data_IF_187466279161
#
_entry.id   IF_187466279161
#
_cell.length_a   1.000
_cell.length_b   1.000
_cell.length_c   1.000
_cell.angle_alpha   90.00
_cell.angle_beta   90.00
_cell.angle_gamma   90.00
#
_symmetry.space_group_name_H-M   'P 1'
#
loop_
_entity.id
_entity.type
_entity.pdbx_description
1 polymer ?
#
# COMPACT_ATOMS: atom_id res chain seq x y z
N UNK A 1 -4.80 -0.79 -17.45
CA UNK A 1 -3.30 -1.13 -17.60
C UNK A 1 -1.76 -0.08 -17.25
N UNK A 2 -1.88 0.68 -17.55
CA UNK A 2 -1.22 1.80 -17.64
C UNK A 2 -1.57 2.70 -16.50
N UNK A 3 -2.42 3.30 -15.50
CA UNK A 3 -2.81 3.65 -14.75
C UNK A 3 -2.64 2.64 -13.15
N UNK A 4 -2.66 1.42 -13.73
CA UNK A 4 -2.07 0.37 -12.48
C UNK A 4 -0.77 0.34 -12.32
N UNK A 5 -0.40 0.57 -13.26
CA UNK A 5 1.12 0.53 -13.21
C UNK A 5 1.99 1.97 -13.00
N UNK A 6 1.46 2.73 -12.82
CA UNK A 6 1.64 4.17 -11.73
C UNK A 6 1.38 3.85 -10.30
N UNK A 7 0.39 3.15 -10.63
CA UNK A 7 -0.07 3.00 -9.27
C UNK A 7 0.88 2.23 -8.03
N UNK A 8 1.16 0.71 -8.75
CA UNK A 8 2.01 -0.23 -8.34
C UNK A 8 3.77 0.53 -8.34
N UNK A 9 3.74 1.38 -9.44
CA UNK A 9 5.61 1.77 -9.77
C UNK A 9 5.84 2.17 -8.08
N UNK A 10 5.14 3.17 -7.39
CA UNK A 10 5.21 3.65 -6.40
C UNK A 10 4.91 3.23 -5.04
N UNK A 11 4.19 1.98 -4.77
CA UNK A 11 4.47 1.49 -3.83
C UNK A 11 5.67 0.75 -3.37
N UNK A 12 6.06 0.70 -4.27
CA UNK A 12 7.58 -0.45 -3.99
C UNK A 12 8.00 0.53 -3.93
N UNK A 13 8.82 1.36 -4.54
CA UNK A 13 9.89 2.34 -4.64
C UNK A 13 9.73 3.13 -3.20
N UNK A 14 8.78 3.43 -2.86
CA UNK A 14 8.69 4.48 -1.52
C UNK A 14 9.06 3.78 -0.07
N UNK A 15 8.71 2.32 -0.16
CA UNK A 15 9.52 2.06 1.02
C UNK A 15 10.76 1.40 1.25
N UNK A 16 11.22 1.32 -0.12
CA UNK A 16 12.79 1.12 -0.24
C UNK A 16 13.59 2.67 -0.20
N UNK A 17 12.60 4.08 0.13
CA UNK A 17 13.64 4.51 -0.06
C UNK A 17 13.02 5.23 1.24
N UNK A 18 12.32 4.90 2.24
CA UNK A 18 12.00 5.07 3.45
C UNK A 18 12.75 4.37 4.29
N UNK A 19 13.00 3.12 3.85
CA UNK A 19 14.07 1.92 5.07
C UNK A 19 14.88 1.44 4.07
N UNK A 20 16.50 0.98 4.34
CA UNK A 20 17.01 -0.20 3.94
C UNK A 20 17.03 -1.55 4.73
N UNK A 21 17.27 -1.19 5.92
CA UNK A 21 16.94 -2.12 7.22
C UNK A 21 16.14 -3.67 6.87
N UNK A 22 14.57 -2.77 7.13
CA UNK A 22 13.75 -3.62 7.25
C UNK A 22 12.53 -2.60 6.08
N UNK A 23 12.93 -3.24 5.05
CA UNK A 23 12.44 -2.86 4.01
C UNK A 23 11.12 -4.11 3.35
N UNK A 24 12.18 -5.62 3.76
CA UNK A 24 10.88 -6.60 3.67
C UNK A 24 9.92 -6.67 4.97
N UNK A 25 9.92 -6.19 6.17
CA UNK A 25 8.94 -6.00 7.23
C UNK A 25 8.32 -5.22 6.92
N UNK A 26 8.46 -3.63 6.62
CA UNK A 26 7.47 -2.82 6.36
C UNK A 26 6.86 -3.17 5.10
N UNK A 27 7.46 -3.92 4.03
CA UNK A 27 6.54 -3.92 3.12
C UNK A 27 5.22 -5.07 3.55
N UNK A 28 5.67 -6.11 4.15
CA UNK A 28 5.10 -7.27 4.51
C UNK A 28 3.40 -6.69 5.53
N UNK A 29 4.00 -5.67 6.51
CA UNK A 29 3.03 -4.98 6.92
C UNK A 29 1.99 -4.52 6.10
N UNK A 30 2.77 -3.85 5.17
CA UNK A 30 1.64 -3.17 4.62
C UNK A 30 0.39 -4.03 3.29
N UNK A 31 1.19 -5.12 3.49
CA UNK A 31 0.57 -5.99 2.19
C UNK A 31 -0.69 -6.72 3.14
N UNK A 32 -0.05 -7.11 4.34
CA UNK A 32 -1.05 -7.37 5.50
C UNK A 32 -2.71 -7.08 5.37
N UNK A 33 -2.33 -5.68 5.62
CA UNK A 33 -3.31 -4.65 5.95
C UNK A 33 -4.04 -5.15 3.94
N UNK A 34 -3.60 -4.44 2.91
CA UNK A 34 -3.80 -5.07 1.92
C UNK A 34 -4.71 -6.05 1.38
N UNK A 35 -4.21 -7.37 2.18
CA UNK A 35 -4.58 -8.56 1.82
C UNK A 35 -6.44 -8.46 2.56
N UNK A 36 -6.45 -8.02 3.91
CA UNK A 36 -7.49 -7.84 4.82
C UNK A 36 -8.42 -6.88 4.04
N UNK A 37 -8.16 -5.73 3.67
CA UNK A 37 -8.89 -5.40 2.55
C UNK A 37 -9.43 -5.81 1.39
N UNK A 38 -9.02 -6.49 0.67
CA UNK A 38 -9.08 -7.96 -0.32
C UNK A 38 -10.15 -8.73 0.38
N UNK A 39 -9.76 -8.85 1.98
CA UNK A 39 -11.22 -10.08 1.77
C UNK A 39 -12.92 -9.07 2.16
N UNK A 40 -12.34 -8.17 3.10
CA UNK A 40 -13.85 -7.62 3.55
C UNK A 40 -14.40 -6.56 2.04
N UNK A 41 -13.24 -6.09 0.80
CA UNK A 41 -14.19 -5.64 -0.42
C UNK A 41 -15.25 -6.41 -0.91
N UNK A 42 -15.12 -8.15 -1.40
CA UNK A 42 -16.48 -8.84 -2.05
C UNK A 42 -17.41 -8.81 -0.94
N UNK A 43 -17.22 -8.64 0.11
CA UNK A 43 -18.20 -8.51 1.08
C UNK A 43 -19.13 -7.37 1.07
N UNK A 44 -18.42 -6.43 0.86
CA UNK A 44 -19.08 -5.14 1.00
C UNK A 44 -19.85 -4.64 -0.13
N UNK A 45 -19.36 -5.20 -1.31
CA UNK A 45 -19.74 -5.26 -3.14
C UNK A 45 -20.54 -6.23 -3.22
N UNK A 46 -21.03 -7.42 -2.26
CA UNK A 46 -22.35 -8.32 -2.07
C UNK A 46 -23.01 -7.45 -1.54
N UNK A 47 -23.22 -7.21 -0.13
CA UNK A 47 -24.35 -6.44 0.10
C UNK A 47 -24.98 -5.30 -1.03
N UNK A 48 -23.99 -4.20 -1.03
CA UNK A 48 -24.23 -3.27 -2.21
C UNK A 48 -25.36 -3.81 -3.05
N UNK A 49 -24.63 -4.94 -3.42
CA UNK A 49 -25.81 -5.75 -4.88
C UNK A 49 -26.93 -6.53 -4.28
N UNK A 50 -26.93 -6.94 -3.24
CA UNK A 50 -28.05 -7.70 -3.13
C UNK A 50 -29.26 -7.08 -2.89
N UNK A 51 -29.08 -5.75 -2.10
CA UNK A 51 -30.27 -4.53 -2.12
C UNK A 51 -31.27 -4.57 -3.11
N UNK A 52 -31.26 -4.51 -4.48
CA UNK A 52 -32.08 -4.32 -5.35
C UNK A 52 -31.58 -5.06 -6.63
N UNK A 53 -32.36 -5.47 -7.50
CA UNK A 53 -31.74 -6.06 -8.57
C UNK A 53 -30.43 -5.59 -9.38
N UNK A 54 -29.70 -6.25 -9.82
CA UNK A 54 -28.61 -5.93 -10.13
C UNK A 54 -28.39 -4.35 -11.03
N UNK A 55 -28.49 -2.95 -11.19
CA UNK A 55 -28.94 -2.39 -11.80
C UNK A 55 -27.61 -1.53 -11.93
N UNK A 56 -27.55 -0.78 -13.33
CA UNK A 56 -25.98 0.12 -13.55
C UNK A 56 -25.95 1.18 -12.55
N UNK A 57 -26.75 1.51 -12.04
CA UNK A 57 -26.90 2.50 -10.81
C UNK A 57 -26.04 2.56 -9.43
N UNK A 58 -25.93 0.81 -9.21
CA UNK A 58 -25.56 0.39 -7.96
C UNK A 58 -23.80 0.38 -8.21
N UNK A 59 -23.58 -0.45 -9.28
CA UNK A 59 -21.94 -0.14 -9.69
C UNK A 59 -21.55 1.30 -9.78
N UNK A 60 -22.11 2.23 -10.32
CA UNK A 60 -21.95 3.55 -10.06
C UNK A 60 -21.85 3.81 -8.81
N UNK A 61 -22.16 3.32 -8.04
CA UNK A 61 -21.59 3.62 -6.53
C UNK A 61 -20.39 2.75 -6.04
N UNK A 62 -20.23 2.31 -6.79
CA UNK A 62 -19.27 1.43 -5.80
C UNK A 62 -17.75 2.08 -6.85
N UNK A 63 -18.16 2.12 -7.65
CA UNK A 63 -16.81 2.96 -8.87
C UNK A 63 -16.74 4.19 -7.74
N UNK A 64 -17.44 4.77 -7.78
CA UNK A 64 -17.13 6.47 -6.98
C UNK A 64 -16.71 6.24 -5.27
N UNK A 65 -17.33 5.12 -4.93
CA UNK A 65 -16.69 4.64 -3.69
C UNK A 65 -14.78 4.30 -3.84
N UNK A 66 -14.79 3.43 -4.62
CA UNK A 66 -13.32 3.18 -4.94
C UNK A 66 -12.65 3.95 -5.36
N UNK A 67 -13.21 5.22 -5.88
CA UNK A 67 -12.24 6.81 -6.49
C UNK A 67 -12.15 7.53 -5.33
N UNK A 68 -13.11 7.59 -4.59
CA UNK A 68 -12.97 8.29 -3.18
C UNK A 68 -11.56 7.74 -2.25
N UNK A 69 -12.21 6.56 -1.98
CA UNK A 69 -11.14 5.67 -1.51
C UNK A 69 -9.61 5.98 -1.56
N UNK A 70 -9.40 6.33 -3.07
CA UNK A 70 -8.35 6.36 -3.59
C UNK A 70 -7.83 7.75 -3.48
N UNK A 71 -8.41 8.86 -3.38
CA UNK A 71 -7.83 10.28 -3.66
C UNK A 71 -7.99 10.39 -2.24
N UNK A 72 -8.71 9.55 -1.01
CA UNK A 72 -8.54 9.87 0.78
C UNK A 72 -7.63 9.14 1.33
N UNK A 73 -6.81 7.87 0.45
CA UNK A 73 -5.75 7.78 0.68
C UNK A 73 -4.33 8.19 0.40
N UNK A 74 -4.51 8.84 -0.97
CA UNK A 74 -3.44 9.40 -1.47
C UNK A 74 -3.45 11.00 -0.51
N UNK A 75 -4.97 11.81 -0.08
CA UNK A 75 -4.33 12.62 0.79
C UNK A 75 -3.50 12.81 1.81
N UNK A 76 -3.83 11.58 2.55
CA UNK A 76 -3.53 11.07 3.76
C UNK A 76 -1.92 10.66 3.71
N UNK A 77 -1.25 10.19 2.92
CA UNK A 77 0.12 10.02 2.10
C UNK A 77 0.53 11.43 1.79
N UNK A 78 -0.14 12.42 1.20
CA UNK A 78 -0.23 13.77 0.66
C UNK A 78 0.44 14.34 1.88
N UNK A 79 -0.34 14.53 3.11
CA UNK A 79 -0.24 15.15 4.30
C UNK A 79 0.89 14.71 5.11
N UNK A 80 0.61 13.70 5.34
CA UNK A 80 1.73 12.58 6.15
C UNK A 80 3.20 11.82 6.03
N UNK A 81 2.61 11.36 4.97
CA UNK A 81 3.74 10.73 3.92
C UNK A 81 5.23 11.20 4.14
N UNK A 82 6.06 11.05 4.11
CA UNK A 82 7.59 11.20 3.74
C UNK A 82 8.11 9.78 3.05
N UNK A 83 8.99 10.14 2.11
CA UNK A 83 9.48 9.23 1.33
C UNK A 83 11.09 9.26 1.86
N UNK A 84 11.49 10.22 2.77
CA UNK A 84 13.06 10.01 3.16
C UNK A 84 13.37 8.92 3.90
N UNK A 85 14.30 8.71 4.62
CA UNK A 85 15.13 7.70 5.37
C UNK A 85 14.54 8.09 7.00
N UNK A 86 13.65 7.32 7.55
CA UNK A 86 13.47 6.98 8.35
C UNK A 86 14.57 7.42 9.64
N UNK A 87 14.74 8.02 10.95
CA UNK A 87 15.49 8.00 12.25
C UNK A 87 15.74 6.69 12.41
N UNK A 88 14.33 6.03 13.03
CA UNK A 88 14.72 4.52 13.27
C UNK A 88 15.38 3.59 12.14
N UNK A 89 15.31 3.66 10.94
CA UNK A 89 16.72 2.87 10.26
C UNK A 89 17.84 2.72 10.83
N UNK A 90 18.71 3.82 11.36
CA UNK A 90 19.48 3.77 12.12
C UNK A 90 19.68 2.58 13.00
N UNK A 91 20.16 1.27 12.09
CA UNK A 91 20.73 0.28 12.66
C UNK A 91 21.89 -0.13 12.31
N UNK A 92 22.90 0.38 12.90
CA UNK A 92 24.76 -0.31 12.21
C UNK A 92 24.86 -1.36 12.15
N UNK A 93 23.38 -2.15 13.17
CA UNK A 93 24.23 -3.73 13.42
C UNK A 93 24.19 -4.43 12.09
N UNK A 94 23.35 -4.20 11.26
CA UNK A 94 23.34 -5.29 10.22
C UNK A 94 24.43 -4.65 8.67
N UNK A 95 24.63 -3.30 8.52
CA UNK A 95 25.19 -2.93 7.92
C UNK A 95 26.75 -3.70 8.01
N UNK A 96 27.17 -4.17 9.23
CA UNK A 96 28.16 -4.08 9.83
C UNK A 96 28.77 -5.36 9.47
N UNK A 97 27.55 -6.67 9.18
CA UNK A 97 27.31 -7.64 8.99
C UNK A 97 28.26 -7.81 7.36
N UNK A 98 26.84 -7.41 6.50
CA UNK A 98 27.13 -7.18 4.94
C UNK A 98 29.34 -6.71 4.82
N UNK A 99 29.40 -5.88 5.60
CA UNK A 99 30.54 -5.38 4.89
C UNK A 99 31.44 -6.21 5.88
N UNK A 100 31.28 -7.09 6.28
CA UNK A 100 32.71 -8.19 7.23
C UNK A 100 32.76 -9.17 6.73
N UNK A 101 31.21 -10.09 6.11
CA UNK A 101 31.33 -11.12 4.76
C UNK A 101 31.94 -10.69 3.21
N UNK A 102 31.59 -9.03 2.84
CA UNK A 102 32.58 -9.34 1.57
C UNK A 102 33.74 -8.59 1.70
N UNK A 103 34.11 -8.89 2.98
CA UNK A 103 36.26 -8.29 2.95
C UNK A 103 37.04 -9.65 3.37
N UNK A 104 36.28 -11.05 3.01
CA UNK A 104 37.12 -12.10 2.66
C UNK A 104 37.22 -12.26 1.65
#
# INVERSE_FOLDING_TARGET
MLLFGVSAGGEIAVVADMTNNFTATVFAIGNTIAFTTGVITPLVVGYILDASDQTRRQWSYIFYMSGALNILGGLVFAIFGSAKRQDWDMDESIETDERSITRI
#
